data_IF_055467598238
#
_entry.id   IF_055467598238
#
_cell.length_a   1.000
_cell.length_b   1.000
_cell.length_c   1.000
_cell.angle_alpha   90.00
_cell.angle_beta   90.00
_cell.angle_gamma   90.00
#
_symmetry.space_group_name_H-M   'P 1'
#
loop_
_entity.id
_entity.type
_entity.pdbx_description
1 polymer ?
#
# COMPACT_ATOMS: atom_id res chain seq x y z
N UNK A 1 -9.19 4.17 -21.44
CA UNK A 1 -8.66 5.46 -20.71
C UNK A 1 -8.31 4.86 -19.29
N UNK A 2 -7.13 4.43 -19.20
CA UNK A 2 -6.80 4.41 -17.90
C UNK A 2 -6.22 5.41 -17.06
N UNK A 3 -7.86 5.48 -16.18
CA UNK A 3 -7.44 6.90 -15.40
C UNK A 3 -5.95 5.54 -13.94
N UNK A 4 -5.09 6.90 -14.07
CA UNK A 4 -3.98 6.69 -13.34
C UNK A 4 -4.57 6.46 -12.08
N UNK A 5 -3.86 5.82 -11.19
CA UNK A 5 -4.23 5.60 -9.81
C UNK A 5 -3.42 6.81 -9.63
N UNK A 6 -2.36 7.76 -9.90
CA UNK A 6 -2.17 9.08 -9.61
C UNK A 6 -3.22 10.46 -9.64
N UNK A 7 -3.22 9.92 -10.41
CA UNK A 7 -4.89 11.09 -11.08
C UNK A 7 -5.87 11.37 -10.24
N UNK A 8 -5.99 10.27 -9.51
CA UNK A 8 -7.16 10.65 -8.17
C UNK A 8 -6.53 11.28 -7.02
N UNK A 9 -5.27 10.83 -6.73
CA UNK A 9 -4.35 11.34 -5.60
C UNK A 9 -4.26 12.07 -5.88
N UNK A 10 -3.87 13.06 -6.88
CA UNK A 10 -3.57 14.19 -6.87
C UNK A 10 -4.75 15.29 -6.28
N UNK A 11 -6.26 14.92 -7.09
CA UNK A 11 -7.21 15.70 -6.63
C UNK A 11 -7.86 16.22 -5.44
N UNK A 12 -7.14 14.85 -4.69
CA UNK A 12 -7.87 14.89 -3.62
C UNK A 12 -6.93 15.89 -2.43
N UNK A 13 -5.57 15.37 -2.58
CA UNK A 13 -4.56 16.49 -1.87
C UNK A 13 -4.33 17.56 -1.68
N UNK A 14 -5.03 17.68 -2.85
CA UNK A 14 -5.15 19.63 -3.21
C UNK A 14 -5.99 20.26 -2.03
N UNK A 15 -7.33 19.38 -1.52
CA UNK A 15 -7.80 19.38 -0.84
C UNK A 15 -7.91 19.22 0.95
N UNK A 16 -6.71 17.91 1.00
CA UNK A 16 -6.48 17.62 2.30
C UNK A 16 -5.32 18.51 2.73
N UNK A 17 -4.63 18.69 1.76
CA UNK A 17 -2.90 19.12 2.52
C UNK A 17 -3.46 21.17 3.11
N UNK A 18 -4.51 21.42 3.01
CA UNK A 18 -5.26 22.47 3.78
C UNK A 18 -5.12 22.07 4.92
N UNK A 19 -5.20 21.06 5.80
CA UNK A 19 -5.28 20.70 7.11
C UNK A 19 -3.90 20.47 7.74
N UNK A 20 -3.19 20.42 6.95
CA UNK A 20 -1.51 19.97 7.71
C UNK A 20 -0.65 21.23 7.69
N UNK A 21 -1.52 22.18 8.65
CA UNK A 21 -0.71 23.40 9.09
C UNK A 21 0.53 23.03 9.84
N UNK A 22 1.93 23.33 9.72
CA UNK A 22 3.36 22.17 10.16
C UNK A 22 3.67 23.06 11.59
N UNK A 23 2.93 23.40 12.21
CA UNK A 23 2.89 24.91 13.18
C UNK A 23 2.22 23.72 14.45
N UNK A 24 0.84 22.94 14.42
CA UNK A 24 0.34 22.37 15.12
C UNK A 24 0.64 20.30 15.46
N UNK A 25 1.23 20.43 16.21
CA UNK A 25 1.41 18.81 16.48
C UNK A 25 -0.05 18.51 17.11
N UNK A 26 -0.53 18.16 16.59
CA UNK A 26 -2.45 17.58 17.06
C UNK A 26 -2.16 16.97 18.11
N UNK A 27 -2.31 16.76 19.54
CA UNK A 27 -2.53 16.11 20.71
C UNK A 27 -3.53 15.42 20.00
N UNK A 28 -3.36 14.10 20.11
CA UNK A 28 -4.25 13.54 19.99
C UNK A 28 -5.40 12.72 20.69
N UNK A 29 -6.58 13.74 20.59
CA UNK A 29 -7.59 13.70 21.26
C UNK A 29 -7.84 12.29 21.74
N UNK A 30 -7.79 11.74 23.19
CA UNK A 30 -8.16 9.85 22.84
C UNK A 30 -9.75 10.35 22.02
N UNK A 31 -10.06 9.57 21.05
CA UNK A 31 -11.54 9.72 20.21
C UNK A 31 -12.32 8.90 21.13
N UNK A 32 -13.30 9.39 21.35
CA UNK A 32 -14.35 8.67 22.62
C UNK A 32 -15.36 7.99 21.66
N UNK A 33 -16.14 7.09 21.93
CA UNK A 33 -16.68 6.35 21.35
C UNK A 33 -18.13 7.33 20.64
N UNK A 34 -18.25 8.21 21.45
CA UNK A 34 -19.31 9.31 20.40
C UNK A 34 -18.94 10.01 19.41
N UNK A 35 -17.19 10.17 19.60
CA UNK A 35 -16.45 11.41 18.14
C UNK A 35 -16.61 10.17 17.11
N UNK A 36 -16.66 8.87 17.54
CA UNK A 36 -16.43 8.14 16.26
C UNK A 36 -18.08 7.70 15.98
N UNK A 37 -19.12 7.79 16.76
CA UNK A 37 -20.28 7.45 16.39
C UNK A 37 -20.58 8.46 15.10
N UNK A 38 -20.37 9.82 15.61
CA UNK A 38 -20.65 10.99 14.83
C UNK A 38 -19.88 10.67 13.25
N UNK A 39 -18.66 10.88 13.44
CA UNK A 39 -18.01 10.69 11.97
C UNK A 39 -18.68 9.11 11.59
N UNK A 40 -19.14 8.22 11.94
CA UNK A 40 -19.49 7.29 10.90
C UNK A 40 -21.53 7.78 10.12
N UNK A 41 -21.66 8.46 11.57
CA UNK A 41 -23.11 9.18 10.96
C UNK A 41 -23.01 10.50 10.11
N UNK A 42 -22.01 11.02 9.77
CA UNK A 42 -21.72 11.90 8.99
C UNK A 42 -21.20 11.59 7.63
N UNK A 43 -20.63 10.18 7.32
CA UNK A 43 -20.71 9.74 6.15
C UNK A 43 -21.90 9.49 5.44
N UNK A 44 -22.18 10.03 4.03
CA UNK A 44 -23.37 10.17 3.15
C UNK A 44 -23.26 8.99 2.21
N UNK A 45 -24.11 8.54 1.78
CA UNK A 45 -24.64 7.08 0.60
C UNK A 45 -23.57 7.70 -0.74
N UNK A 46 -23.62 8.68 -0.60
CA UNK A 46 -22.97 9.41 -1.97
C UNK A 46 -21.24 9.20 -1.94
N UNK A 47 -20.77 9.44 -0.57
CA UNK A 47 -19.26 9.29 -0.23
C UNK A 47 -19.03 7.99 -0.46
N UNK A 48 -19.88 7.30 0.35
CA UNK A 48 -19.46 5.84 0.16
C UNK A 48 -19.87 4.69 -1.17
N UNK A 49 -20.63 5.25 -2.30
CA UNK A 49 -20.59 4.94 -3.63
C UNK A 49 -19.51 5.44 -4.17
N UNK A 50 -18.71 6.64 -3.75
CA UNK A 50 -17.97 7.51 -4.86
C UNK A 50 -16.22 6.63 -4.40
N UNK A 51 -16.61 6.28 -3.26
CA UNK A 51 -15.18 5.45 -2.72
C UNK A 51 -15.53 4.34 -2.91
N UNK A 52 -16.25 3.34 -3.56
CA UNK A 52 -16.83 2.08 -4.28
C UNK A 52 -16.23 2.28 -5.09
N UNK A 53 -16.31 3.55 -6.44
CA UNK A 53 -16.26 3.40 -7.50
C UNK A 53 -14.65 3.23 -7.54
N UNK A 54 -13.81 3.97 -7.01
CA UNK A 54 -12.71 4.54 -6.80
C UNK A 54 -11.75 2.82 -6.34
N UNK A 55 -12.51 2.76 -5.66
CA UNK A 55 -11.51 0.77 -4.51
C UNK A 55 -12.33 0.14 -5.53
N UNK A 56 -13.46 -0.02 -6.82
CA UNK A 56 -13.65 -1.35 -8.34
C UNK A 56 -12.33 -1.07 -9.25
N UNK A 57 -11.94 0.44 -9.27
CA UNK A 57 -11.13 0.83 -10.46
C UNK A 57 -9.77 0.63 -10.15
N UNK A 58 -9.62 0.24 -8.41
CA UNK A 58 -7.99 -0.30 -8.19
C UNK A 58 -7.63 -2.05 -8.15
N UNK A 59 -8.49 -2.65 -8.55
CA UNK A 59 -9.04 -4.28 -8.25
C UNK A 59 -8.18 -4.70 -9.37
N UNK A 60 -7.31 -5.44 -9.00
CA UNK A 60 -6.18 -6.27 -9.62
C UNK A 60 -6.52 -7.15 -10.55
N UNK A 61 -6.31 -7.27 -11.91
CA UNK A 61 -7.06 -7.87 -13.13
C UNK A 61 -5.54 -8.79 -13.65
N UNK A 62 -4.37 -8.79 -12.98
CA UNK A 62 -3.18 -9.80 -13.47
C UNK A 62 -2.24 -9.97 -12.44
N UNK A 63 -1.18 -10.33 -12.40
CA UNK A 63 0.42 -10.80 -11.93
C UNK A 63 1.00 -9.48 -11.98
N UNK A 64 1.21 -8.50 -12.55
CA UNK A 64 1.72 -7.26 -13.07
C UNK A 64 1.24 -6.20 -11.68
N UNK A 65 -0.04 -6.24 -11.77
CA UNK A 65 -0.86 -5.45 -11.08
C UNK A 65 -1.14 -5.68 -9.60
N UNK A 66 -1.00 -6.98 -9.19
CA UNK A 66 -0.30 -7.56 -8.30
C UNK A 66 0.74 -7.33 -7.81
N UNK A 67 1.41 -7.35 -8.48
CA UNK A 67 3.04 -7.26 -7.74
C UNK A 67 3.31 -5.75 -7.91
N UNK A 68 2.87 -4.61 -8.66
CA UNK A 68 3.04 -3.52 -8.23
C UNK A 68 2.27 -3.05 -6.91
N UNK A 69 0.96 -3.95 -6.14
CA UNK A 69 0.58 -3.44 -4.98
C UNK A 69 1.74 -3.52 -4.05
N UNK A 70 2.28 -4.75 -4.32
CA UNK A 70 3.64 -5.55 -3.16
C UNK A 70 4.47 -4.27 -3.33
N UNK A 71 4.87 -3.69 -4.58
CA UNK A 71 5.98 -2.63 -4.19
C UNK A 71 5.98 -1.26 -3.64
N UNK A 72 4.13 -1.02 -3.88
CA UNK A 72 3.68 0.12 -3.25
C UNK A 72 3.84 0.04 -2.01
N UNK A 73 3.76 -1.25 -1.08
CA UNK A 73 3.71 -1.50 0.58
C UNK A 73 5.17 -1.64 0.76
N UNK A 74 6.17 -2.10 -0.14
CA UNK A 74 7.06 -2.00 0.03
C UNK A 74 8.43 -0.55 0.30
N UNK A 75 7.06 -0.28 -0.66
CA UNK A 75 7.84 1.57 -0.41
C UNK A 75 7.39 2.29 0.77
N UNK A 76 6.12 1.85 1.36
CA UNK A 76 5.47 2.52 2.31
C UNK A 76 5.91 2.52 3.55
N UNK A 77 6.73 1.14 4.01
CA UNK A 77 7.60 1.51 5.19
C UNK A 77 8.22 2.69 5.97
N UNK A 78 7.61 2.59 6.78
CA UNK A 78 8.71 4.08 7.23
C UNK A 78 8.76 4.89 6.72
N UNK A 79 7.86 5.79 5.79
CA UNK A 79 7.70 7.10 5.39
C UNK A 79 6.49 7.82 5.34
N UNK A 80 6.45 9.00 4.32
CA UNK A 80 5.48 9.90 4.65
C UNK A 80 4.69 9.04 2.73
N UNK A 81 3.54 9.68 2.76
CA UNK A 81 2.92 9.32 1.79
C UNK A 81 3.44 9.28 -0.40
N UNK A 82 4.32 11.03 0.21
CA UNK A 82 4.68 11.73 -0.95
C UNK A 82 5.95 10.91 -1.34
N UNK A 83 6.73 10.07 -0.16
CA UNK A 83 8.08 9.72 -0.11
C UNK A 83 7.77 8.30 -0.87
N UNK A 84 6.39 7.53 -0.51
CA UNK A 84 6.43 6.39 -0.61
C UNK A 84 5.48 6.52 -2.09
N UNK A 85 5.07 7.12 -2.70
CA UNK A 85 4.79 7.45 -4.63
C UNK A 85 6.00 7.54 -4.80
N UNK A 86 6.88 8.33 -4.74
CA UNK A 86 8.17 8.71 -5.61
C UNK A 86 8.75 7.54 -5.54
N UNK A 87 9.24 7.04 -4.15
CA UNK A 87 9.64 5.62 -4.29
C UNK A 87 9.24 4.25 -5.19
N UNK A 88 7.53 4.01 -4.92
CA UNK A 88 6.85 3.30 -6.24
C UNK A 88 7.15 3.98 -7.44
N UNK A 89 7.09 4.90 -7.90
CA UNK A 89 7.24 5.20 -9.21
C UNK A 89 8.31 5.11 -9.94
N UNK A 90 9.47 5.38 -8.67
CA UNK A 90 10.74 5.38 -9.64
C UNK A 90 11.03 3.37 -10.07
N UNK A 91 10.18 2.76 -9.00
CA UNK A 91 11.03 1.03 -9.34
C UNK A 91 9.41 0.36 -9.91
N UNK A 92 8.27 1.27 -10.27
CA UNK A 92 6.61 0.23 -10.88
C UNK A 92 7.28 -0.70 -12.07
N UNK A 93 8.09 0.09 -12.73
CA UNK A 93 8.19 -0.85 -14.00
C UNK A 93 9.91 -1.87 -13.32
N UNK A 94 9.38 -3.02 -13.33
CA UNK A 94 10.52 -4.12 -13.06
C UNK A 94 11.34 -4.47 -13.80
N UNK A 95 10.98 -4.30 -14.98
CA UNK A 95 12.08 -5.19 -16.21
C UNK A 95 13.02 -4.36 -15.82
N UNK A 96 13.09 -2.60 -15.38
CA UNK A 96 14.37 -1.89 -15.48
C UNK A 96 15.64 -2.43 -14.51
N UNK A 97 14.44 -3.73 -13.29
CA UNK A 97 16.02 -3.38 -12.50
C UNK A 97 15.69 -5.11 -12.13
N UNK A 98 14.85 -5.54 -12.49
CA UNK A 98 14.66 -6.92 -12.16
C UNK A 98 16.12 -7.91 -12.29
N UNK A 99 16.50 -8.53 -11.20
CA UNK A 99 17.92 -8.77 -11.57
C UNK A 99 19.46 -8.30 -11.46
N UNK A 100 19.08 -7.00 -11.06
CA UNK A 100 19.73 -5.61 -11.24
C UNK A 100 19.78 -4.75 -10.03
N UNK A 101 20.39 -5.32 -8.69
CA UNK A 101 20.23 -4.88 -7.58
C UNK A 101 21.03 -3.40 -7.07
N UNK A 102 21.71 -3.17 -8.22
CA UNK A 102 22.65 -1.80 -8.49
C UNK A 102 21.87 -0.88 -9.15
N UNK A 103 20.66 -1.26 -9.97
CA UNK A 103 20.29 -0.52 -10.60
C UNK A 103 18.50 0.00 -9.81
N UNK A 104 18.39 -1.18 -9.08
CA UNK A 104 17.23 -0.72 -8.38
C UNK A 104 17.60 0.05 -6.97
N UNK A 105 18.95 -0.75 -6.40
CA UNK A 105 19.59 0.98 -5.03
C UNK A 105 19.22 2.06 -5.46
N UNK A 106 19.56 2.19 -6.92
CA UNK A 106 19.86 3.47 -7.43
C UNK A 106 19.22 4.65 -7.34
N UNK A 107 17.70 3.93 -8.24
CA UNK A 107 16.30 4.31 -8.62
C UNK A 107 15.88 4.76 -6.76
N UNK A 108 15.81 3.88 -5.87
CA UNK A 108 15.62 4.19 -4.64
C UNK A 108 16.35 5.10 -3.94
N UNK A 109 17.27 5.11 -4.05
CA UNK A 109 18.40 6.37 -3.35
C UNK A 109 17.86 7.69 -4.70
N UNK A 110 17.70 7.77 -5.61
CA UNK A 110 17.38 9.03 -6.18
C UNK A 110 15.72 9.53 -6.06
N UNK A 111 14.76 8.68 -5.78
CA UNK A 111 13.76 8.70 -5.36
C UNK A 111 13.55 9.05 -3.80
N UNK A 112 14.27 9.17 -3.21
CA UNK A 112 15.01 9.65 -1.80
C UNK A 112 13.69 8.77 -0.68
N UNK A 113 13.50 7.41 -0.92
CA UNK A 113 12.32 7.42 -0.64
C UNK A 113 12.97 6.37 1.17
N UNK A 114 14.36 6.75 1.40
CA UNK A 114 14.86 6.05 2.32
C UNK A 114 15.65 4.45 2.43
N UNK A 115 15.93 4.01 3.37
CA UNK A 115 16.45 2.86 3.65
C UNK A 115 16.66 1.89 2.54
N UNK A 116 17.17 2.43 1.66
CA UNK A 116 17.48 2.06 0.44
C UNK A 116 18.40 0.63 0.08
N UNK A 117 19.44 0.48 1.24
CA UNK A 117 20.12 -0.50 1.31
C UNK A 117 18.76 -2.08 1.60
N UNK A 118 17.98 -1.91 2.73
CA UNK A 118 17.18 -2.48 3.03
C UNK A 118 16.05 -3.08 2.14
N UNK A 119 15.52 -2.26 1.48
CA UNK A 119 14.50 -1.98 0.65
C UNK A 119 14.99 -2.90 -0.72
N UNK A 120 16.29 -2.41 -1.37
CA UNK A 120 16.34 -3.27 -2.28
C UNK A 120 16.72 -4.83 -2.39
N UNK A 121 17.55 -5.43 -0.71
CA UNK A 121 17.15 -6.64 -0.46
C UNK A 121 16.40 -7.08 -0.68
N UNK A 122 15.47 -6.51 -0.08
CA UNK A 122 13.91 -6.76 0.62
C UNK A 122 13.00 -7.18 -1.27
N UNK A 123 12.76 -6.39 -1.75
CA UNK A 123 12.22 -6.07 -3.21
C UNK A 123 12.88 -7.04 -4.13
N UNK A 124 14.46 -7.26 -3.81
CA UNK A 124 14.67 -8.32 -4.73
C UNK A 124 14.55 -9.47 -4.75
N UNK A 125 14.43 -9.89 -3.37
CA UNK A 125 14.24 -11.23 -2.95
C UNK A 125 13.04 -11.81 -3.04
N UNK A 126 12.02 -10.64 -2.85
CA UNK A 126 9.97 -10.53 -2.76
C UNK A 126 10.17 -10.65 -4.32
N UNK A 127 10.83 -9.91 -5.09
CA UNK A 127 10.43 -9.77 -6.48
C UNK A 127 11.05 -11.60 -7.18
N UNK A 128 11.79 -12.09 -6.93
CA UNK A 128 12.34 -13.12 -7.53
C UNK A 128 10.99 -14.30 -6.93
N UNK A 129 11.10 -14.87 -5.67
CA UNK A 129 10.11 -15.35 -5.19
C UNK A 129 8.47 -15.40 -5.85
N UNK A 130 8.32 -13.89 -6.22
CA UNK A 130 7.13 -13.81 -6.78
C UNK A 130 6.98 -14.54 -8.40
N UNK A 131 8.00 -13.72 -9.03
CA UNK A 131 7.90 -14.28 -10.77
C UNK A 131 8.67 -15.64 -10.59
N UNK A 132 8.86 -16.69 -10.08
CA UNK A 132 8.92 -18.05 -9.43
C UNK A 132 7.73 -18.52 -9.73
N UNK A 133 6.85 -17.97 -8.58
CA UNK A 133 5.63 -18.43 -8.24
C UNK A 133 5.05 -17.85 -7.96
N UNK A 134 3.76 -16.73 -8.43
CA UNK A 134 3.06 -15.90 -8.24
C UNK A 134 1.94 -16.45 -7.87
N UNK A 135 0.99 -18.05 -7.65
CA UNK A 135 0.12 -18.19 -7.02
C UNK A 135 0.28 -18.61 -5.45
N UNK A 136 1.88 -18.46 -5.30
CA UNK A 136 2.04 -18.39 -3.36
C UNK A 136 1.42 -16.71 -3.36
N UNK A 137 1.26 -15.84 -3.50
CA UNK A 137 0.62 -14.80 -3.00
C UNK A 137 -0.54 -14.45 -3.64
N UNK A 138 -1.18 -15.34 -4.30
CA UNK A 138 -2.98 -15.44 -4.45
C UNK A 138 -3.70 -16.11 -3.05
N UNK A 139 -4.69 -15.56 -3.22
CA UNK A 139 -5.43 -15.94 -1.91
C UNK A 139 -6.51 -17.14 -2.38
N UNK A 140 -6.98 -18.17 -1.54
CA UNK A 140 -7.25 -20.06 -1.91
C UNK A 140 -8.67 -19.75 -1.06
N UNK A 141 -9.95 -19.74 -2.21
CA UNK A 141 -11.35 -20.20 -1.45
C UNK A 141 -11.63 -20.38 -0.25
N UNK A 142 -10.35 -21.86 0.16
CA UNK A 142 -10.39 -23.00 0.93
C UNK A 142 -9.64 -22.24 2.57
N UNK A 143 -9.18 -21.02 2.39
CA UNK A 143 -7.85 -20.36 3.30
C UNK A 143 -8.71 -19.44 4.41
N UNK A 144 -7.94 -19.31 5.55
CA UNK A 144 -8.54 -18.30 5.81
C UNK A 144 -7.66 -17.28 6.08
N UNK A 145 -8.29 -15.55 5.69
CA UNK A 145 -7.62 -14.91 5.47
C UNK A 145 -6.61 -14.25 6.94
N UNK A 146 -6.75 -14.47 7.80
CA UNK A 146 -5.35 -13.93 8.76
C UNK A 146 -4.51 -15.34 8.54
N UNK A 147 -4.89 -16.46 8.39
CA UNK A 147 -3.75 -17.55 7.89
C UNK A 147 -3.31 -17.30 7.00
N UNK A 148 -3.43 -17.09 6.01
CA UNK A 148 -2.94 -16.39 4.81
C UNK A 148 -2.21 -15.19 4.79
N UNK A 149 -2.61 -14.06 5.48
CA UNK A 149 -1.66 -13.24 5.94
C UNK A 149 -0.59 -13.48 6.93
N UNK A 150 -0.64 -14.27 7.47
CA UNK A 150 0.35 -14.95 8.66
C UNK A 150 1.50 -15.49 8.00
N UNK A 151 0.92 -16.11 7.30
CA UNK A 151 1.72 -16.80 6.19
C UNK A 151 2.75 -16.10 5.58
N UNK A 152 2.01 -15.14 4.92
CA UNK A 152 2.76 -14.23 3.70
C UNK A 152 3.90 -13.49 4.86
N UNK A 153 3.42 -13.04 6.13
CA UNK A 153 4.30 -12.09 6.96
C UNK A 153 5.66 -13.17 7.42
N UNK A 154 5.52 -13.98 7.41
CA UNK A 154 6.46 -14.95 7.66
C UNK A 154 7.37 -15.22 6.55
N UNK A 155 6.78 -14.50 4.74
CA UNK A 155 7.83 -15.73 3.68
C UNK A 155 8.25 -14.48 2.75
N UNK A 156 7.91 -13.24 3.39
CA UNK A 156 8.04 -11.91 2.58
C UNK A 156 8.82 -11.46 3.53
N UNK A 157 10.02 -10.94 4.00
CA UNK A 157 11.00 -10.48 4.39
C UNK A 157 11.05 -8.84 4.47
N UNK A 158 10.86 -7.89 5.28
CA UNK A 158 10.53 -6.55 5.03
C UNK A 158 9.32 -5.82 5.41
N UNK A 159 8.42 -6.31 5.22
CA UNK A 159 6.74 -6.15 5.69
C UNK A 159 6.22 -6.87 6.52
N UNK A 160 5.86 -6.59 7.62
CA UNK A 160 5.01 -6.78 9.00
C UNK A 160 3.44 -6.88 8.42
N UNK A 161 3.01 -7.35 9.90
CA UNK A 161 1.50 -7.47 9.80
C UNK A 161 0.64 -6.08 9.36
N UNK A 162 0.90 -5.75 9.95
CA UNK A 162 0.51 -4.08 8.94
C UNK A 162 0.64 -3.83 7.09
N UNK A 163 1.81 -3.89 7.07
CA UNK A 163 2.05 -3.64 5.52
C UNK A 163 1.80 -4.82 4.75
N UNK A 164 1.44 -6.28 5.10
CA UNK A 164 1.12 -7.64 4.27
C UNK A 164 0.17 -6.74 4.88
N UNK A 165 -1.23 -6.66 5.66
CA UNK A 165 -2.51 -6.66 5.48
C UNK A 165 -2.67 -5.08 4.45
N UNK A 166 -2.13 -3.87 4.23
CA UNK A 166 -2.39 -3.33 3.80
C UNK A 166 -2.28 -3.39 2.05
N UNK A 167 -0.96 -4.46 1.30
CA UNK A 167 -0.89 -4.46 0.56
C UNK A 167 -2.56 -5.85 0.45
N UNK A 168 -2.75 -6.74 0.83
CA UNK A 168 -3.96 -7.28 0.58
C UNK A 168 -5.11 -6.33 0.78
N UNK A 169 -6.12 -5.50 1.18
CA UNK A 169 -6.45 -4.57 0.74
C UNK A 169 -6.33 -3.88 -0.25
N UNK A 170 -5.44 -3.51 -0.67
CA UNK A 170 -5.37 -3.05 -2.28
C UNK A 170 -5.67 -3.87 -3.09
N UNK A 171 -4.91 -5.47 -3.06
CA UNK A 171 -5.00 -6.50 -3.99
C UNK A 171 -6.70 -6.90 -4.01
N UNK A 172 -7.12 -7.12 -3.10
CA UNK A 172 -8.29 -7.63 -3.01
C UNK A 172 -9.74 -6.60 -2.49
N UNK A 173 -9.31 -5.85 -2.74
CA UNK A 173 -10.40 -4.52 -2.31
C UNK A 173 -11.53 -4.61 -1.61
N UNK A 174 -12.51 -5.64 -1.60
CA UNK A 174 -13.51 -5.85 -1.04
C UNK A 174 -13.79 -7.22 -1.00
N UNK A 175 -12.78 -7.77 -1.18
CA UNK A 175 -12.94 -9.34 -0.38
C UNK A 175 -12.11 -9.44 0.44
N UNK A 176 -11.27 -9.01 1.27
CA UNK A 176 -10.14 -9.03 2.29
C UNK A 176 -10.98 -8.61 3.74
N UNK A 177 -10.17 -9.64 4.50
CA UNK A 177 -11.11 -9.77 5.98
C UNK A 177 -9.59 -9.33 6.18
N UNK A 178 -8.88 -8.88 6.34
CA UNK A 178 -7.84 -8.60 7.11
C UNK A 178 -7.58 -6.82 7.01
N UNK A 179 -6.99 -5.96 8.27
CA UNK A 179 -7.36 -4.88 7.87
C UNK A 179 -5.62 -4.12 8.26
N UNK A 180 -5.31 -3.25 7.67
CA UNK A 180 -3.95 -2.39 7.72
C UNK A 180 -4.44 -1.46 9.35
N UNK A 181 -3.77 -1.85 10.49
CA UNK A 181 -4.34 -1.88 11.48
C UNK A 181 -2.66 -1.03 11.93
N UNK A 182 -2.19 0.56 11.51
CA UNK A 182 -1.13 0.89 12.10
C UNK A 182 -0.63 1.73 13.75
N UNK A 183 0.22 1.74 13.81
CA UNK A 183 0.38 2.06 15.45
C UNK A 183 -0.07 3.38 15.41
N UNK A 184 -0.26 4.11 14.27
CA UNK A 184 -1.37 5.38 15.30
C UNK A 184 -2.80 5.10 15.10
N UNK A 185 -3.74 3.85 14.83
CA UNK A 185 -4.62 3.85 14.89
C UNK A 185 -5.09 3.99 16.74
#
# INVERSE_FOLDING_TARGET
MQLDFLTYTETREAQQLNFLDDKNRVHIQKCDKRDVEKFFASITEDEVIDTSLVWQRLKCTNDMEVFQRWLFAFCSVHTSYESNMRGYLAIKDFTEWFNRDDVLKQKLIESGVGMYNNRTKFISEFATKFWQNPNLFKFKKNQKWSEFRDGLVKDILGLGLAKVSFALEMIYTFDAKVMCADTHL
#
